data_IF_303565789267
#
_entry.id   IF_303565789267
#
_cell.length_a   1.000
_cell.length_b   1.000
_cell.length_c   1.000
_cell.angle_alpha   90.00
_cell.angle_beta   90.00
_cell.angle_gamma   90.00
#
_symmetry.space_group_name_H-M   'P 1'
#
loop_
_entity.id
_entity.type
_entity.pdbx_description
1 polymer ?
#
# COMPACT_ATOMS: atom_id res chain seq x y z
N UNK A 1 -19.27 -32.69 -7.51
CA UNK A 1 -18.49 -32.26 -8.54
C UNK A 1 -19.32 -31.96 -9.84
N UNK A 2 -20.36 -30.89 -9.37
CA UNK A 2 -21.37 -30.23 -10.55
C UNK A 2 -20.38 -29.06 -11.04
N UNK A 3 -20.05 -28.60 -12.25
CA UNK A 3 -19.81 -27.79 -12.82
C UNK A 3 -18.13 -27.54 -13.90
N UNK A 4 -17.64 -29.27 -13.46
CA UNK A 4 -15.98 -29.36 -14.03
C UNK A 4 -16.26 -29.50 -15.49
N UNK A 5 -16.97 -29.90 -15.87
CA UNK A 5 -17.44 -30.45 -17.37
C UNK A 5 -17.15 -28.91 -18.16
N UNK A 6 -17.41 -27.57 -17.42
CA UNK A 6 -17.74 -26.56 -18.10
C UNK A 6 -16.46 -25.93 -17.97
N UNK A 7 -15.77 -25.88 -16.99
CA UNK A 7 -14.11 -25.34 -16.89
C UNK A 7 -13.21 -25.84 -18.13
N UNK A 8 -13.58 -25.08 -19.27
CA UNK A 8 -12.89 -25.07 -20.26
C UNK A 8 -11.28 -24.20 -20.70
N UNK A 9 -9.94 -25.14 -20.34
CA UNK A 9 -8.88 -23.85 -21.45
C UNK A 9 -8.59 -24.25 -22.45
N UNK A 10 -7.99 -22.77 -23.20
CA UNK A 10 -7.72 -23.42 -24.39
C UNK A 10 -6.13 -22.27 -24.13
N UNK A 11 -5.43 -22.43 -25.39
CA UNK A 11 -4.07 -21.70 -25.70
C UNK A 11 -4.56 -20.06 -26.36
N UNK A 12 -4.41 -19.04 -26.21
CA UNK A 12 -4.79 -18.11 -26.62
C UNK A 12 -3.40 -17.08 -26.92
N UNK A 13 -3.42 -16.90 -28.51
CA UNK A 13 -2.54 -15.76 -28.60
C UNK A 13 -2.42 -14.21 -28.51
N UNK A 14 -1.98 -13.72 -28.21
CA UNK A 14 -1.49 -12.02 -27.63
C UNK A 14 -0.96 -11.86 -29.14
N UNK A 15 -1.31 -10.83 -30.31
CA UNK A 15 -0.63 -10.11 -30.87
C UNK A 15 0.75 -9.42 -30.36
N UNK A 16 1.92 -10.24 -31.32
CA UNK A 16 2.90 -9.88 -30.83
C UNK A 16 4.01 -10.68 -29.88
N UNK A 17 3.54 -11.66 -29.23
CA UNK A 17 4.10 -12.93 -28.72
C UNK A 17 3.88 -14.36 -29.28
N UNK A 18 5.36 -14.69 -29.26
CA UNK A 18 5.42 -15.99 -30.02
C UNK A 18 5.10 -17.42 -29.86
N UNK A 19 5.16 -17.31 -28.55
CA UNK A 19 4.64 -18.19 -27.74
C UNK A 19 2.35 -18.04 -27.21
N UNK A 20 2.12 -19.20 -26.85
CA UNK A 20 0.79 -19.18 -26.43
C UNK A 20 0.66 -18.81 -25.08
N UNK A 21 -0.31 -18.49 -24.77
CA UNK A 21 -0.61 -18.20 -23.31
C UNK A 21 -1.88 -19.02 -22.77
N UNK A 22 -1.50 -20.16 -21.66
CA UNK A 22 -2.94 -20.83 -21.55
C UNK A 22 -3.57 -19.63 -20.83
N UNK A 23 -4.94 -20.05 -21.34
CA UNK A 23 -6.52 -19.29 -21.13
C UNK A 23 -7.21 -20.15 -20.32
N UNK A 24 -7.42 -19.74 -18.71
CA UNK A 24 -8.24 -20.77 -18.39
C UNK A 24 -9.25 -19.50 -17.67
N UNK A 25 -10.83 -19.47 -17.40
CA UNK A 25 -11.61 -19.04 -17.06
C UNK A 25 -11.16 -18.95 -15.27
N UNK A 26 -10.37 -17.17 -14.90
CA UNK A 26 -10.46 -17.02 -13.58
C UNK A 26 -8.94 -17.67 -13.02
N UNK A 27 -8.22 -17.51 -14.12
CA UNK A 27 -6.70 -18.27 -13.76
C UNK A 27 -5.90 -16.89 -13.92
N UNK A 28 -4.57 -16.52 -13.14
CA UNK A 28 -3.87 -15.10 -12.99
C UNK A 28 -2.62 -16.01 -13.00
N UNK A 29 -1.40 -15.05 -13.00
CA UNK A 29 -0.56 -15.37 -12.52
C UNK A 29 -0.02 -15.46 -11.19
N UNK A 30 0.44 -16.25 -10.74
CA UNK A 30 0.48 -15.87 -8.82
C UNK A 30 0.79 -15.08 -8.39
N UNK A 31 0.90 -14.44 -7.32
CA UNK A 31 1.17 -13.25 -6.90
C UNK A 31 2.04 -13.75 -5.29
N UNK A 32 2.93 -13.12 -5.32
CA UNK A 32 3.87 -13.83 -4.09
C UNK A 32 2.88 -13.65 -2.25
N UNK A 33 1.59 -12.77 -2.75
CA UNK A 33 1.08 -13.10 -1.14
C UNK A 33 0.43 -14.31 -0.94
N UNK A 34 0.54 -14.74 0.48
CA UNK A 34 -0.36 -15.58 0.92
C UNK A 34 0.16 -17.08 0.56
N UNK A 35 1.05 -17.51 -0.41
CA UNK A 35 2.23 -18.22 -0.20
C UNK A 35 3.10 -18.39 0.06
N UNK A 36 4.35 -18.49 1.07
CA UNK A 36 5.45 -18.16 1.41
C UNK A 36 6.84 -19.04 0.66
N UNK A 37 6.13 -20.06 0.01
CA UNK A 37 7.34 -21.17 -0.16
C UNK A 37 7.52 -21.44 -1.70
N UNK A 38 7.22 -20.44 -2.74
CA UNK A 38 7.71 -20.73 -4.00
C UNK A 38 8.83 -19.35 -4.41
N UNK A 39 10.45 -20.20 -4.50
CA UNK A 39 11.42 -19.67 -4.80
C UNK A 39 10.99 -18.54 -6.30
N UNK A 40 11.54 -16.62 -5.86
CA UNK A 40 10.91 -16.36 -7.21
C UNK A 40 11.53 -16.00 -8.41
N UNK A 41 12.20 -17.36 -8.49
CA UNK A 41 12.86 -17.49 -9.90
C UNK A 41 12.67 -19.00 -10.74
N UNK A 42 11.51 -19.65 -10.17
CA UNK A 42 11.37 -21.06 -11.23
C UNK A 42 9.54 -20.78 -11.62
N UNK A 43 9.66 -21.26 -13.13
CA UNK A 43 8.08 -21.79 -13.56
C UNK A 43 6.94 -20.32 -13.65
N UNK A 44 6.34 -20.02 -14.48
CA UNK A 44 5.52 -19.27 -14.89
C UNK A 44 4.70 -20.07 -13.83
N UNK A 45 4.20 -19.78 -12.57
CA UNK A 45 3.33 -20.38 -12.04
C UNK A 45 1.75 -19.77 -11.73
N UNK A 46 0.67 -20.33 -11.74
CA UNK A 46 -0.53 -19.51 -11.80
C UNK A 46 -1.59 -19.73 -10.60
N UNK A 47 -2.54 -19.26 -10.44
CA UNK A 47 -3.74 -19.49 -9.50
C UNK A 47 -4.87 -19.67 -10.11
N UNK A 48 -5.62 -20.19 -9.52
CA UNK A 48 -7.39 -20.67 -10.04
C UNK A 48 -8.13 -20.02 -8.91
N UNK A 49 -9.25 -19.32 -9.34
CA UNK A 49 -10.34 -18.55 -8.68
C UNK A 49 -11.50 -19.10 -8.50
N UNK A 50 -11.86 -20.24 -8.26
CA UNK A 50 -13.12 -21.15 -8.38
C UNK A 50 -14.64 -20.32 -7.43
N UNK A 51 -15.25 -19.72 -8.13
CA UNK A 51 -16.34 -19.26 -8.09
C UNK A 51 -17.33 -19.89 -6.78
N UNK A 52 -18.14 -19.53 -5.76
CA UNK A 52 -19.36 -19.93 -5.23
C UNK A 52 -20.13 -19.47 -5.38
N UNK A 53 -21.57 -20.15 -5.46
CA UNK A 53 -22.45 -19.57 -5.58
C UNK A 53 -23.41 -20.36 -4.36
N UNK A 54 -24.13 -19.11 -3.65
CA UNK A 54 -25.46 -19.64 -2.96
C UNK A 54 -26.31 -20.08 -3.41
N UNK A 55 -27.43 -19.29 -4.80
CA UNK A 55 -28.47 -19.57 -5.77
C UNK A 55 -27.97 -20.48 -6.70
N UNK A 56 -28.89 -21.31 -6.92
CA UNK A 56 -28.90 -22.33 -8.19
C UNK A 56 -28.85 -21.60 -9.21
N UNK A 57 -27.97 -21.65 -10.21
CA UNK A 57 -27.84 -21.64 -11.73
C UNK A 57 -28.04 -22.69 -12.52
N UNK A 58 -28.80 -21.94 -13.72
CA UNK A 58 -29.00 -22.70 -15.18
C UNK A 58 -27.62 -22.94 -15.39
N UNK A 59 -27.63 -24.55 -16.65
CA UNK A 59 -26.37 -24.84 -17.47
C UNK A 59 -26.13 -24.01 -18.28
N UNK A 60 -27.07 -23.05 -18.88
CA UNK A 60 -26.99 -22.19 -20.01
C UNK A 60 -26.33 -21.21 -19.54
N UNK A 61 -26.61 -20.47 -18.15
CA UNK A 61 -25.69 -19.18 -17.51
C UNK A 61 -24.68 -19.57 -17.35
N UNK A 62 -23.91 -20.97 -16.47
CA UNK A 62 -22.71 -21.46 -15.73
C UNK A 62 -21.89 -21.45 -17.49
N UNK A 63 -22.37 -22.07 -18.45
CA UNK A 63 -21.70 -22.01 -19.79
C UNK A 63 -21.52 -20.40 -20.28
N UNK A 64 -22.05 -19.97 -20.30
CA UNK A 64 -21.93 -18.02 -20.87
C UNK A 64 -20.98 -17.32 -19.59
N UNK A 65 -21.13 -17.79 -18.40
CA UNK A 65 -20.07 -17.31 -17.47
C UNK A 65 -18.89 -17.86 -17.75
N UNK A 66 -18.59 -19.14 -17.50
CA UNK A 66 -16.92 -19.78 -17.71
C UNK A 66 -16.57 -19.03 -19.20
N UNK A 67 -17.37 -18.82 -20.34
CA UNK A 67 -16.80 -18.40 -21.34
C UNK A 67 -16.45 -17.46 -20.99
N UNK A 68 -17.20 -16.13 -20.66
CA UNK A 68 -16.24 -14.92 -20.68
C UNK A 68 -15.72 -14.84 -19.57
N UNK A 69 -15.41 -15.51 -18.06
CA UNK A 69 -14.33 -15.62 -16.97
C UNK A 69 -13.93 -14.31 -16.98
N UNK A 70 -14.75 -13.31 -16.92
CA UNK A 70 -14.63 -11.70 -16.50
C UNK A 70 -14.27 -11.88 -15.04
N UNK A 71 -12.89 -11.20 -15.02
CA UNK A 71 -12.09 -10.98 -13.68
C UNK A 71 -11.21 -9.46 -14.20
N UNK A 72 -12.30 -8.20 -14.14
CA UNK A 72 -11.80 -6.87 -14.52
C UNK A 72 -11.24 -5.86 -13.16
N UNK A 73 -10.27 -5.10 -13.46
CA UNK A 73 -10.20 -4.19 -12.77
C UNK A 73 -10.30 -3.11 -13.68
N UNK A 74 -11.18 -2.33 -13.75
CA UNK A 74 -11.62 -1.12 -14.68
C UNK A 74 -12.22 -2.10 -15.99
N UNK A 75 -11.10 -1.92 -16.95
CA UNK A 75 -11.73 -2.06 -18.48
C UNK A 75 -10.59 -3.06 -18.98
N UNK A 76 -10.28 -3.58 -18.29
CA UNK A 76 -8.85 -4.47 -18.37
C UNK A 76 -8.90 -6.05 -17.14
N UNK A 77 -8.13 -7.18 -18.21
CA UNK A 77 -8.09 -8.44 -17.45
C UNK A 77 -7.23 -8.27 -15.50
N UNK A 78 -7.82 -9.05 -14.97
CA UNK A 78 -6.99 -9.25 -14.07
C UNK A 78 -5.50 -9.95 -13.88
N UNK A 79 -4.56 -9.47 -13.93
CA UNK A 79 -3.17 -10.20 -14.16
C UNK A 79 -2.17 -10.99 -13.26
N UNK A 80 -2.64 -11.00 -11.83
CA UNK A 80 -2.56 -11.58 -10.64
C UNK A 80 -3.42 -11.70 -9.85
N UNK A 81 -3.07 -12.42 -8.44
CA UNK A 81 -4.01 -12.44 -7.50
C UNK A 81 -4.31 -11.47 -6.71
N UNK A 82 -3.50 -10.12 -6.95
CA UNK A 82 -3.80 -8.86 -5.96
C UNK A 82 -5.31 -8.43 -7.09
N UNK A 83 -4.56 -7.98 -8.08
CA UNK A 83 -5.48 -7.32 -9.30
C UNK A 83 -6.71 -8.36 -9.12
N UNK A 84 -6.99 -9.69 -9.32
CA UNK A 84 -8.19 -10.20 -9.28
C UNK A 84 -8.48 -10.36 -7.89
N UNK A 85 -8.11 -9.95 -6.61
CA UNK A 85 -8.59 -9.61 -5.31
C UNK A 85 -9.80 -8.04 -5.34
N UNK A 86 -8.89 -7.17 -6.06
CA UNK A 86 -9.07 -6.06 -6.39
C UNK A 86 -10.64 -5.90 -7.39
N UNK A 87 -10.87 -7.09 -7.92
CA UNK A 87 -11.79 -7.53 -9.00
C UNK A 87 -12.94 -7.89 -8.41
N UNK A 88 -12.77 -8.77 -7.31
CA UNK A 88 -13.87 -9.23 -6.40
C UNK A 88 -14.34 -8.11 -5.68
N UNK A 89 -13.33 -7.44 -4.88
CA UNK A 89 -13.51 -6.51 -3.85
C UNK A 89 -14.48 -5.40 -4.79
N UNK A 90 -14.43 -4.79 -5.68
CA UNK A 90 -14.93 -3.80 -6.64
C UNK A 90 -16.68 -4.16 -7.63
N UNK A 91 -16.93 -5.58 -7.29
CA UNK A 91 -17.87 -6.06 -7.97
C UNK A 91 -17.74 -6.75 -9.24
N UNK A 92 -16.51 -6.16 -10.24
CA UNK A 92 -16.20 -6.64 -11.18
C UNK A 92 -16.12 -7.80 -11.64
N UNK A 93 -16.91 -8.87 -11.15
CA UNK A 93 -17.09 -10.32 -11.06
C UNK A 93 -18.42 -10.51 -10.73
N UNK A 94 -19.43 -9.90 -10.66
CA UNK A 94 -20.41 -9.74 -9.85
C UNK A 94 -21.64 -10.39 -10.79
N UNK A 95 -22.23 -11.78 -11.04
CA UNK A 95 -23.12 -12.45 -11.58
C UNK A 95 -24.19 -13.34 -10.18
N UNK A 96 -24.08 -12.89 -9.14
CA UNK A 96 -24.68 -13.77 -7.92
C UNK A 96 -23.70 -14.97 -7.37
N UNK A 97 -22.33 -14.45 -7.20
CA UNK A 97 -21.49 -15.44 -7.11
C UNK A 97 -21.38 -14.72 -5.75
N UNK A 98 -21.14 -15.05 -4.47
CA UNK A 98 -21.20 -14.96 -3.62
C UNK A 98 -19.52 -15.40 -2.48
N UNK A 99 -18.60 -16.11 -3.30
CA UNK A 99 -17.08 -16.02 -3.02
C UNK A 99 -16.09 -16.14 -3.92
N UNK A 100 -15.39 -16.31 -3.98
CA UNK A 100 -14.02 -17.10 -4.73
C UNK A 100 -13.40 -17.94 -3.63
N UNK A 101 -13.34 -19.20 -4.12
CA UNK A 101 -11.52 -19.85 -3.62
C UNK A 101 -10.10 -19.91 -3.88
N UNK A 102 -9.18 -19.03 -3.65
CA UNK A 102 -7.97 -19.20 -3.98
C UNK A 102 -7.40 -20.52 -4.19
N UNK A 103 -7.01 -21.14 -5.57
CA UNK A 103 -5.93 -22.39 -5.35
C UNK A 103 -4.68 -21.55 -5.95
N UNK A 104 -3.61 -22.12 -5.42
CA UNK A 104 -2.14 -22.12 -5.22
C UNK A 104 -1.84 -23.37 -6.54
N UNK A 105 -1.25 -23.17 -7.64
CA UNK A 105 -0.93 -24.13 -8.52
C UNK A 105 0.91 -24.74 -7.77
N UNK A 106 1.02 -25.61 -7.56
CA UNK A 106 2.03 -25.62 -6.97
C UNK A 106 3.31 -26.98 -7.56
N UNK A 107 4.14 -26.68 -7.90
CA UNK A 107 5.10 -27.95 -8.59
C UNK A 107 5.36 -28.56 -7.17
N UNK A 108 5.44 -29.91 -7.41
CA UNK A 108 6.26 -30.82 -6.93
C UNK A 108 7.55 -31.38 -7.26
N UNK A 109 6.99 -32.88 -7.73
CA UNK A 109 7.97 -33.75 -8.17
C UNK A 109 8.13 -33.82 -10.25
N UNK A 110 8.79 -33.21 -11.15
CA UNK A 110 8.44 -32.85 -12.16
C UNK A 110 7.58 -31.96 -12.40
N UNK A 111 7.06 -32.11 -13.31
CA UNK A 111 5.66 -31.06 -14.16
C UNK A 111 4.38 -31.80 -13.27
N UNK A 112 4.95 -32.69 -11.91
CA UNK A 112 3.09 -32.32 -11.28
C UNK A 112 2.99 -30.99 -10.37
N UNK A 113 1.55 -30.62 -10.69
CA UNK A 113 1.10 -29.73 -9.84
C UNK A 113 0.68 -29.82 -9.03
N UNK A 114 0.15 -29.49 -7.93
CA UNK A 114 -0.85 -29.46 -6.71
C UNK A 114 -1.70 -28.36 -6.75
N UNK A 115 -2.97 -28.32 -6.88
CA UNK A 115 -3.48 -27.19 -6.28
C UNK A 115 -4.45 -26.91 -4.70
N UNK A 116 -3.62 -26.10 -3.91
CA UNK A 116 -3.52 -25.70 -2.89
C UNK A 116 -4.78 -24.72 -1.92
N UNK A 117 -5.96 -25.04 -1.32
CA UNK A 117 -6.40 -23.89 -1.59
C UNK A 117 -5.92 -22.91 -0.42
N UNK A 118 -5.96 -21.27 -0.80
CA UNK A 118 -4.58 -20.07 -0.20
C UNK A 118 -5.72 -19.37 0.34
N UNK A 119 -7.25 -19.60 -0.33
CA UNK A 119 -7.91 -18.42 0.51
C UNK A 119 -9.41 -18.37 0.34
N UNK A 120 -10.30 -17.66 0.86
CA UNK A 120 -12.03 -17.21 0.70
C UNK A 120 -11.82 -15.87 0.44
N UNK A 121 -12.55 -15.70 -0.69
CA UNK A 121 -13.05 -13.96 -0.80
C UNK A 121 -14.08 -13.60 -1.26
N UNK A 122 -14.64 -13.11 0.03
CA UNK A 122 -16.17 -12.97 -0.59
C UNK A 122 -16.55 -11.86 -1.41
N UNK A 123 -17.44 -11.79 -2.07
CA UNK A 123 -17.42 -10.80 -3.48
C UNK A 123 -18.69 -9.70 -2.67
N UNK A 124 -17.91 -8.74 -2.32
CA UNK A 124 -18.40 -7.20 -1.84
C UNK A 124 -17.72 -6.17 -2.19
N UNK A 125 -18.54 -4.78 -2.60
CA UNK A 125 -18.25 -4.06 -2.23
C UNK A 125 -17.06 -3.32 -1.13
N UNK A 126 -15.94 -2.95 -1.34
CA UNK A 126 -15.40 -2.01 -0.65
C UNK A 126 -14.88 -1.16 -0.89
N UNK A 127 -14.76 0.04 -0.60
CA UNK A 127 -14.39 1.26 -0.31
C UNK A 127 -12.83 1.44 -0.26
N UNK A 128 -12.19 0.28 0.53
CA UNK A 128 -10.83 0.62 0.48
C UNK A 128 -10.20 0.38 -0.86
N UNK A 129 -10.87 -0.54 -2.03
CA UNK A 129 -10.36 -1.16 -2.75
C UNK A 129 -9.96 0.16 -3.79
N UNK A 130 -10.83 1.69 -3.67
CA UNK A 130 -10.38 2.75 -4.75
C UNK A 130 -9.26 3.31 -4.53
N UNK A 131 -8.52 3.33 -2.82
CA UNK A 131 -7.61 3.86 -2.47
C UNK A 131 -6.42 2.51 -2.75
N UNK A 132 -6.38 1.23 -2.58
CA UNK A 132 -5.74 0.80 -3.20
C UNK A 132 -5.16 0.82 -4.50
N UNK A 133 -6.34 1.28 -5.33
CA UNK A 133 -5.81 1.76 -7.10
C UNK A 133 -4.89 2.75 -7.02
N UNK A 134 -4.73 3.75 -6.12
CA UNK A 134 -3.98 4.73 -5.94
C UNK A 134 -2.66 4.72 -5.68
N UNK A 135 -2.49 3.52 -5.04
CA UNK A 135 -1.24 2.86 -4.57
C UNK A 135 -0.27 2.30 -6.24
N UNK A 136 -1.31 1.70 -7.11
CA UNK A 136 -0.72 1.01 -7.93
C UNK A 136 0.38 1.96 -8.58
N UNK A 137 0.01 3.27 -9.24
CA UNK A 137 1.15 3.84 -9.98
C UNK A 137 2.08 3.89 -9.30
N UNK A 138 2.27 4.67 -8.08
CA UNK A 138 3.36 4.66 -7.16
C UNK A 138 4.26 2.89 -7.02
N UNK A 139 3.66 2.24 -7.03
CA UNK A 139 4.14 0.55 -6.41
C UNK A 139 5.27 0.48 -7.79
N UNK A 140 4.37 0.57 -9.18
CA UNK A 140 4.91 -0.01 -10.36
C UNK A 140 6.51 0.72 -10.03
N UNK A 141 6.55 2.18 -9.74
CA UNK A 141 7.54 3.03 -9.85
C UNK A 141 8.60 2.23 -8.88
N UNK A 142 8.54 1.85 -7.59
CA UNK A 142 8.65 0.98 -6.84
C UNK A 142 9.85 -0.51 -7.46
N UNK A 143 8.96 -0.42 -8.14
CA UNK A 143 9.16 -2.07 -9.31
C UNK A 143 9.93 -2.10 -9.66
N UNK A 144 10.01 -0.93 -10.66
CA UNK A 144 11.07 -0.25 -12.16
C UNK A 144 12.48 -0.35 -11.04
N UNK A 145 12.15 0.23 -10.37
CA UNK A 145 13.53 0.56 -9.04
C UNK A 145 14.30 -0.74 -9.03
N UNK A 146 13.46 -1.45 -8.08
CA UNK A 146 14.35 -2.92 -7.64
C UNK A 146 14.76 -3.65 -9.17
N UNK A 147 14.02 -3.54 -10.21
CA UNK A 147 14.42 -4.59 -11.46
C UNK A 147 16.15 -3.34 -12.23
N UNK A 148 16.28 -2.39 -11.56
CA UNK A 148 17.73 -1.84 -12.04
C UNK A 148 18.40 -2.71 -11.31
N UNK A 149 18.47 -3.49 -10.08
CA UNK A 149 19.31 -3.67 -9.49
C UNK A 149 19.94 -5.00 -10.46
N UNK A 150 21.40 -5.71 -10.33
CA UNK A 150 21.95 -6.78 -11.21
C UNK A 150 22.87 -7.39 -9.88
N UNK A 151 22.82 -8.75 -9.71
CA UNK A 151 21.77 -9.98 -10.90
C UNK A 151 20.69 -9.53 -10.06
N UNK A 152 20.65 -9.17 -8.49
CA UNK A 152 19.06 -9.31 -7.92
C UNK A 152 19.13 -8.02 -7.18
N UNK A 153 17.48 -7.85 -6.36
CA UNK A 153 17.97 -6.43 -5.55
C UNK A 153 17.90 -6.84 -4.03
N UNK A 154 18.54 -6.26 -3.35
CA UNK A 154 18.66 -6.44 -1.75
C UNK A 154 17.63 -7.00 -1.32
N UNK A 155 17.83 -7.94 -0.47
CA UNK A 155 16.88 -8.90 -0.22
C UNK A 155 16.05 -7.93 1.28
N UNK A 156 16.06 -6.92 1.59
CA UNK A 156 15.64 -6.73 2.61
C UNK A 156 14.44 -5.58 1.69
N UNK A 157 14.90 -4.98 0.66
CA UNK A 157 13.89 -4.13 -0.04
C UNK A 157 12.67 -4.91 -0.44
N UNK A 158 12.95 -6.58 -1.05
CA UNK A 158 12.30 -7.28 -1.72
C UNK A 158 11.04 -8.06 -1.11
N UNK A 159 11.71 -7.70 0.90
CA UNK A 159 10.93 -8.29 1.79
C UNK A 159 9.87 -7.63 1.88
N UNK A 160 10.13 -6.21 2.16
CA UNK A 160 9.54 -5.05 2.55
C UNK A 160 8.36 -4.85 1.75
N UNK A 161 8.46 -4.42 0.40
CA UNK A 161 8.09 -4.22 -0.75
C UNK A 161 6.90 -5.57 -0.71
N UNK A 162 7.02 -6.70 -0.47
CA UNK A 162 6.30 -8.05 -0.18
C UNK A 162 5.27 -8.19 0.21
N UNK A 163 6.08 -7.25 1.81
CA UNK A 163 4.98 -6.80 3.00
C UNK A 163 3.69 -6.00 2.58
N UNK A 164 3.97 -4.82 1.51
CA UNK A 164 3.21 -4.16 1.14
C UNK A 164 2.31 -4.71 0.58
N UNK A 165 2.32 -6.01 -0.64
CA UNK A 165 1.04 -7.08 -0.83
C UNK A 165 0.79 -7.41 -0.29
N UNK A 166 1.18 -8.33 0.71
CA UNK A 166 0.81 -9.06 2.01
C UNK A 166 -0.59 -8.03 2.10
N UNK A 167 -0.20 -6.44 3.14
CA UNK A 167 -1.02 -5.86 3.84
C UNK A 167 -2.47 -5.69 2.60
N UNK A 168 -1.81 -5.25 1.14
CA UNK A 168 -2.76 -4.65 0.04
C UNK A 168 -3.72 -6.10 0.11
N UNK A 169 -3.22 -7.41 -0.08
CA UNK A 169 -4.37 -8.15 0.12
C UNK A 169 -5.33 -8.96 1.68
N UNK A 170 -4.47 -8.20 2.27
CA UNK A 170 -5.47 -8.48 3.74
C UNK A 170 -6.67 -7.37 3.79
N UNK A 171 -6.49 -5.76 3.37
CA UNK A 171 -7.37 -4.70 3.17
C UNK A 171 -8.39 -5.47 2.07
N UNK A 172 -7.74 -6.21 1.11
CA UNK A 172 -8.95 -6.88 0.11
C UNK A 172 -9.90 -7.75 0.72
N UNK A 173 -8.83 -8.70 1.14
CA UNK A 173 -10.20 -9.74 1.93
C UNK A 173 -10.77 -8.97 2.90
N UNK A 174 -10.68 -8.31 4.39
CA UNK A 174 -11.10 -8.25 5.64
C UNK A 174 -11.81 -6.57 5.64
N UNK A 175 -11.02 -5.86 4.81
CA UNK A 175 -11.43 -4.18 4.61
C UNK A 175 -11.06 -3.88 6.36
N UNK A 176 -11.69 -2.59 6.95
CA UNK A 176 -11.34 -2.08 7.90
C UNK A 176 -9.92 -1.27 8.42
N UNK A 177 -10.31 -0.16 9.41
CA UNK A 177 -9.30 1.02 9.70
C UNK A 177 -7.82 0.08 10.14
N UNK A 178 -8.03 -0.84 11.48
CA UNK A 178 -6.74 -1.70 11.85
C UNK A 178 -6.00 -2.27 10.71
N UNK A 179 -6.64 -2.87 9.40
CA UNK A 179 -5.93 -3.00 8.76
C UNK A 179 -5.16 -2.19 7.77
N UNK A 180 -5.85 -0.81 7.29
CA UNK A 180 -5.35 0.29 6.55
C UNK A 180 -4.00 1.09 7.57
N UNK A 181 -4.01 0.80 8.96
CA UNK A 181 -2.60 1.25 9.16
C UNK A 181 -1.52 0.70 9.79
N UNK A 182 -1.87 -0.76 8.94
CA UNK A 182 -0.62 -1.96 8.89
C UNK A 182 -0.42 -1.86 7.67
N UNK A 183 -1.07 -1.16 6.77
CA UNK A 183 -0.92 -1.19 5.43
C UNK A 183 0.21 0.00 5.11
N UNK A 184 -0.53 1.03 5.67
CA UNK A 184 0.26 2.47 5.61
C UNK A 184 1.93 2.46 6.53
N UNK A 185 1.87 1.48 7.87
CA UNK A 185 3.10 1.16 8.41
C UNK A 185 4.13 -0.05 7.65
N UNK A 186 3.47 -0.77 6.62
CA UNK A 186 4.24 -1.67 5.46
C UNK A 186 5.01 -0.34 4.46
N UNK A 187 3.97 0.24 4.19
CA UNK A 187 4.20 1.25 3.31
C UNK A 187 5.37 2.11 3.95
N UNK A 188 5.45 2.65 5.23
CA UNK A 188 6.99 3.42 5.80
C UNK A 188 7.68 2.73 6.19
N UNK A 189 7.79 1.50 6.62
CA UNK A 189 8.55 0.86 6.82
C UNK A 189 9.53 0.32 5.35
N UNK A 190 8.88 0.45 4.18
CA UNK A 190 9.72 0.48 2.85
C UNK A 190 10.15 1.78 2.56
N UNK A 191 9.17 2.60 3.00
CA UNK A 191 9.81 4.26 2.88
C UNK A 191 11.28 4.58 3.48
N UNK A 192 10.71 4.16 4.69
CA UNK A 192 12.47 4.85 5.73
C UNK A 192 13.98 3.79 5.11
N UNK A 193 13.72 2.89 4.58
CA UNK A 193 14.86 2.12 3.63
C UNK A 193 15.05 2.99 2.13
N UNK A 194 14.09 3.42 1.41
CA UNK A 194 14.36 4.22 0.09
C UNK A 194 14.98 5.65 0.61
N UNK A 195 14.26 6.28 1.36
CA UNK A 195 14.61 7.86 1.81
C UNK A 195 15.70 8.25 2.20
N UNK A 196 16.49 6.68 2.77
CA UNK A 196 18.32 6.96 3.64
C UNK A 196 19.06 6.87 2.77
N UNK A 197 19.15 6.52 1.76
CA UNK A 197 19.69 6.49 0.07
C UNK A 197 20.35 7.59 -0.11
N UNK A 198 21.40 7.29 -0.91
CA UNK A 198 22.00 8.36 -1.79
C UNK A 198 21.09 8.94 -3.17
N UNK A 199 20.20 10.07 -3.46
CA UNK A 199 19.40 9.89 -4.28
C UNK A 199 20.02 10.82 -5.30
N UNK A 200 21.71 11.44 -5.15
CA UNK A 200 22.20 11.75 -5.80
C UNK A 200 23.40 10.65 -7.02
N UNK A 201 23.01 9.21 -6.66
CA UNK A 201 23.23 8.26 -7.24
C UNK A 201 22.26 7.61 -8.09
N UNK A 202 22.72 7.10 -9.54
CA UNK A 202 21.87 6.63 -11.02
C UNK A 202 21.23 5.02 -10.11
N UNK A 203 20.98 4.53 -9.27
CA UNK A 203 20.93 4.03 -8.61
C UNK A 203 19.72 3.86 -7.26
N UNK A 204 18.91 4.97 -7.98
CA UNK A 204 17.82 5.12 -6.67
C UNK A 204 16.06 5.32 -7.49
N UNK A 205 15.33 6.26 -6.68
CA UNK A 205 13.96 6.52 -7.13
C UNK A 205 14.24 7.90 -7.50
N UNK A 206 13.93 8.58 -9.04
CA UNK A 206 14.63 9.68 -8.84
C UNK A 206 14.04 10.76 -8.63
N UNK A 207 12.86 10.42 -7.57
CA UNK A 207 11.58 11.70 -6.97
C UNK A 207 11.12 11.20 -6.06
N UNK A 208 11.06 12.03 -5.20
CA UNK A 208 9.52 11.25 -3.79
C UNK A 208 8.79 10.59 -4.24
N UNK A 209 8.23 9.22 -3.52
CA UNK A 209 6.77 8.83 -3.37
C UNK A 209 6.24 9.26 -2.58
N UNK A 210 5.01 9.51 -3.70
CA UNK A 210 3.56 10.81 -3.39
C UNK A 210 2.88 10.62 -4.35
N UNK A 211 1.54 10.26 -3.94
CA UNK A 211 0.27 10.41 -4.82
C UNK A 211 -1.22 10.17 -4.17
N UNK A 212 -1.20 9.75 -2.86
CA UNK A 212 -2.04 9.09 -2.20
C UNK A 212 -2.96 10.33 -1.69
N UNK A 213 -4.07 10.66 -1.85
CA UNK A 213 -5.69 11.20 -1.40
C UNK A 213 -5.42 11.24 0.16
N UNK A 214 -6.37 12.08 0.79
CA UNK A 214 -6.19 12.16 1.97
C UNK A 214 -7.57 11.15 2.71
N UNK A 215 -8.38 10.47 1.83
CA UNK A 215 -8.87 9.57 1.59
C UNK A 215 -8.46 8.18 2.74
N UNK A 216 -7.09 8.36 2.77
CA UNK A 216 -6.58 7.47 3.28
C UNK A 216 -6.08 7.92 5.16
N UNK A 217 -6.34 8.82 5.64
CA UNK A 217 -6.46 8.87 6.79
C UNK A 217 -7.74 8.91 7.32
N UNK A 218 -8.92 9.47 6.79
CA UNK A 218 -10.01 8.94 7.26
C UNK A 218 -10.70 7.13 7.28
N UNK A 219 -10.29 6.33 5.99
CA UNK A 219 -9.89 5.32 6.58
C UNK A 219 -9.06 4.26 7.45
N UNK A 220 -8.07 5.03 7.67
CA UNK A 220 -6.81 4.59 8.99
C UNK A 220 -7.32 4.83 9.99
N UNK A 221 -8.55 5.73 10.40
CA UNK A 221 -8.76 6.16 11.72
C UNK A 221 -9.16 5.09 12.46
N UNK A 222 -8.68 4.02 12.97
CA UNK A 222 -8.47 2.84 14.15
C UNK A 222 -9.01 3.26 15.69
N UNK A 223 -8.57 4.87 16.03
CA UNK A 223 -9.09 5.17 17.44
C UNK A 223 -7.52 4.82 18.34
N UNK A 224 -6.45 4.12 17.06
CA UNK A 224 -5.05 4.21 17.85
C UNK A 224 -4.31 5.13 18.00
N UNK A 225 -4.11 5.53 19.39
CA UNK A 225 -2.90 6.76 19.49
C UNK A 225 -2.08 6.65 18.69
N UNK A 226 -0.84 5.41 18.35
CA UNK A 226 0.01 5.52 17.05
C UNK A 226 -0.65 6.16 15.76
N UNK A 227 -1.63 6.21 15.31
CA UNK A 227 -1.72 6.85 14.21
C UNK A 227 -2.43 8.25 14.44
N UNK A 228 -3.25 8.41 15.48
CA UNK A 228 -3.51 9.89 15.58
C UNK A 228 -2.02 10.49 16.11
N UNK A 229 -1.25 9.90 17.16
CA UNK A 229 0.00 10.77 17.14
C UNK A 229 1.07 10.71 15.57
N UNK A 230 1.17 9.89 14.90
CA UNK A 230 1.70 9.71 13.57
C UNK A 230 1.13 10.58 12.61
N UNK A 231 -0.53 10.69 12.66
CA UNK A 231 -1.19 11.77 11.48
C UNK A 231 -0.82 13.09 12.10
N UNK A 232 -0.99 13.45 13.70
CA UNK A 232 -1.15 15.00 14.03
C UNK A 232 0.47 15.16 13.53
N UNK A 233 1.63 14.47 13.62
CA UNK A 233 2.91 15.03 13.40
C UNK A 233 3.27 15.17 11.73
N UNK A 234 2.67 14.28 10.79
CA UNK A 234 2.70 14.25 9.50
C UNK A 234 1.63 15.54 8.93
N UNK A 235 1.04 15.96 9.47
CA UNK A 235 0.31 17.26 9.22
C UNK A 235 0.85 18.13 9.43
N UNK A 236 2.01 18.66 9.64
CA UNK A 236 3.00 19.78 10.11
C UNK A 236 3.25 20.62 8.96
N UNK A 237 2.72 21.52 8.76
CA UNK A 237 3.12 22.18 7.40
C UNK A 237 4.37 23.30 7.28
N UNK A 238 4.09 23.37 6.06
CA UNK A 238 5.62 24.11 5.39
C UNK A 238 5.35 25.82 6.51
N UNK A 239 5.67 26.43 6.53
CA UNK A 239 6.05 27.81 6.99
C UNK A 239 7.38 28.60 6.41
N UNK A 240 6.86 29.55 5.70
CA UNK A 240 7.89 30.44 5.26
C UNK A 240 8.87 29.35 4.15
N UNK A 241 10.13 29.59 4.47
CA UNK A 241 10.86 28.57 3.64
C UNK A 241 11.31 27.28 4.61
N UNK A 242 10.70 27.12 5.79
CA UNK A 242 10.75 25.80 6.34
C UNK A 242 9.58 24.72 5.57
N UNK A 243 10.20 23.77 5.22
CA UNK A 243 9.39 23.01 4.36
C UNK A 243 8.30 22.42 5.68
N UNK A 244 6.97 21.47 5.01
CA UNK A 244 6.57 20.47 5.89
C UNK A 244 7.28 19.76 6.85
N UNK A 245 6.83 18.68 7.47
CA UNK A 245 7.57 17.87 8.40
C UNK A 245 8.40 17.09 7.24
N UNK A 246 8.09 16.48 6.18
CA UNK A 246 8.57 15.63 5.48
C UNK A 246 9.70 15.83 5.20
N UNK A 247 10.26 17.58 5.30
CA UNK A 247 11.76 17.87 4.76
C UNK A 247 12.27 18.43 5.51
N UNK A 248 12.54 17.84 6.99
CA UNK A 248 12.23 17.43 8.16
C UNK A 248 13.09 16.00 8.67
N UNK A 249 11.99 15.13 7.95
CA UNK A 249 12.00 13.54 8.28
C UNK A 249 12.98 12.49 7.14
N UNK A 250 12.67 13.27 6.14
CA UNK A 250 13.03 13.07 4.37
C UNK A 250 14.20 14.15 3.54
N UNK A 251 15.03 13.81 2.63
CA UNK A 251 16.06 14.81 1.98
C UNK A 251 14.79 15.31 1.16
N UNK A 252 13.84 15.83 1.07
CA UNK A 252 12.52 16.15 0.22
C UNK A 252 13.18 18.05 0.19
N UNK A 253 12.98 18.32 -0.98
CA UNK A 253 13.26 19.84 -1.13
C UNK A 253 11.83 20.94 -0.70
N UNK A 254 12.23 21.68 0.72
CA UNK A 254 11.13 22.30 0.95
C UNK A 254 10.50 23.32 0.21
N UNK A 255 10.80 23.56 -0.78
CA UNK A 255 10.43 24.34 -1.84
C UNK A 255 9.48 23.80 -3.07
N UNK A 256 10.07 22.23 -3.00
CA UNK A 256 9.37 21.71 -4.55
C UNK A 256 9.96 20.28 -3.98
N UNK A 257 8.32 20.09 -3.24
CA UNK A 257 8.15 18.47 -2.26
C UNK A 257 8.53 17.07 -3.59
N UNK A 258 8.36 17.45 -4.97
CA UNK A 258 8.18 16.75 -5.65
C UNK A 258 9.39 16.19 -5.81
N UNK A 259 10.81 16.63 -5.52
CA UNK A 259 12.03 16.64 -6.18
C UNK A 259 13.19 16.47 -4.63
N UNK A 260 13.99 15.67 -5.22
CA UNK A 260 14.92 15.41 -3.78
C UNK A 260 15.69 16.81 -3.05
N UNK A 261 16.24 16.79 -1.98
CA UNK A 261 17.01 18.00 -1.67
C UNK A 261 18.72 17.65 -2.21
N UNK A 262 19.40 18.52 -2.31
CA UNK A 262 21.06 17.96 -2.02
C UNK A 262 21.32 18.19 -0.98
N UNK A 263 22.19 16.51 -0.63
CA UNK A 263 22.62 16.65 0.29
C UNK A 263 21.48 16.23 1.72
N UNK A 264 21.68 16.75 2.73
CA UNK A 264 20.54 16.46 4.10
C UNK A 264 19.38 17.04 4.09
N UNK A 265 19.65 18.95 3.26
CA UNK A 265 18.17 19.66 3.21
C UNK A 265 18.38 20.11 4.75
N UNK A 266 17.38 20.00 5.11
CA UNK A 266 16.71 20.38 6.29
C UNK A 266 16.13 19.09 7.01
N UNK A 267 17.15 17.78 7.04
CA UNK A 267 16.94 16.57 7.38
C UNK A 267 17.35 17.13 8.84
N UNK A 268 16.74 16.17 10.16
CA UNK A 268 16.94 16.68 11.48
C UNK A 268 16.41 15.27 12.21
N UNK A 269 16.07 13.84 11.58
CA UNK A 269 15.61 12.78 11.77
C UNK A 269 16.51 11.74 12.70
N UNK A 270 16.85 12.41 13.73
CA UNK A 270 18.18 11.73 14.33
C UNK A 270 17.69 11.49 16.03
N UNK A 271 18.22 10.52 16.24
CA UNK A 271 18.00 10.17 17.37
C UNK A 271 17.42 9.01 18.11
N UNK A 272 18.10 8.08 19.34
CA UNK A 272 18.19 6.74 19.75
C UNK A 272 16.58 6.21 19.44
N UNK A 273 15.65 7.22 20.37
CA UNK A 273 13.79 7.02 20.79
C UNK A 273 13.24 8.27 19.44
N UNK A 274 12.57 7.63 19.20
CA UNK A 274 11.50 8.41 18.34
C UNK A 274 11.22 9.97 19.12
N UNK A 275 11.12 10.00 21.16
CA UNK A 275 10.85 11.42 21.25
C UNK A 275 12.28 12.70 20.99
N UNK A 276 13.69 11.67 20.83
CA UNK A 276 14.73 12.47 20.77
C UNK A 276 14.66 12.86 18.74
N UNK A 277 14.13 12.09 18.39
CA UNK A 277 14.25 12.43 16.98
C UNK A 277 13.11 13.86 16.40
N UNK A 278 12.22 14.12 17.61
CA UNK A 278 11.16 14.46 17.03
C UNK A 278 11.93 16.10 18.28
N UNK A 279 12.51 15.76 19.15
CA UNK A 279 12.92 16.97 19.80
C UNK A 279 14.29 17.20 19.31
N UNK A 280 15.07 16.82 18.08
CA UNK A 280 15.97 17.01 16.64
C UNK A 280 15.59 17.99 15.76
N UNK A 281 14.19 17.24 15.35
CA UNK A 281 13.47 17.83 14.56
C UNK A 281 12.91 19.53 15.17
N UNK A 282 12.30 19.36 16.36
CA UNK A 282 12.05 20.67 17.04
C UNK A 282 13.13 21.78 17.17
N UNK A 283 14.03 21.19 17.18
CA UNK A 283 15.43 22.23 17.61
C UNK A 283 15.61 23.07 16.20
N UNK A 284 16.02 21.90 15.05
CA UNK A 284 15.87 22.23 13.72
C UNK A 284 15.37 23.24 13.05
N UNK A 285 14.01 22.88 13.66
CA UNK A 285 12.79 23.85 12.49
C UNK A 285 13.04 25.26 13.62
N UNK A 286 13.09 25.27 14.47
CA UNK A 286 13.73 26.40 15.88
C UNK A 286 14.33 27.20 14.98
N UNK A 287 15.61 26.86 14.86
CA UNK A 287 16.86 27.66 14.24
C UNK A 287 16.50 28.15 12.81
N UNK A 288 16.09 27.36 12.37
CA UNK A 288 15.78 27.38 10.60
C UNK A 288 14.76 29.04 10.83
N UNK A 289 13.66 28.56 11.87
CA UNK A 289 12.20 29.84 11.53
C UNK A 289 13.04 31.37 12.32
N UNK A 290 14.34 31.21 13.06
CA UNK A 290 14.96 32.45 13.50
C UNK A 290 15.52 32.77 12.30
N UNK A 291 16.47 31.35 11.97
CA UNK A 291 17.18 32.21 10.63
C UNK A 291 16.59 32.59 9.31
N UNK A 292 15.42 32.35 8.87
CA UNK A 292 14.32 32.46 8.19
C UNK A 292 13.17 33.73 8.63
N UNK A 293 13.72 34.62 9.66
CA UNK A 293 12.40 35.34 10.34
C UNK A 293 11.03 34.84 10.25
N UNK A 294 10.87 33.43 10.19
CA UNK A 294 9.44 33.20 10.11
C UNK A 294 8.58 33.77 11.10
N UNK A 295 7.35 34.26 10.59
CA UNK A 295 6.60 35.15 11.47
C UNK A 295 5.52 33.75 12.26
N UNK A 296 5.08 32.84 11.64
CA UNK A 296 4.39 31.61 12.12
C UNK A 296 5.05 30.77 12.70
N UNK A 297 4.33 30.12 13.51
CA UNK A 297 4.99 28.75 14.40
C UNK A 297 5.08 27.30 13.47
N UNK A 298 6.59 27.21 13.77
CA UNK A 298 7.35 26.43 12.38
C UNK A 298 6.66 25.22 12.79
N UNK A 299 5.98 24.66 14.04
CA UNK A 299 5.44 23.27 14.15
C UNK A 299 4.22 23.30 14.22
N UNK A 300 3.17 24.10 13.58
CA UNK A 300 1.60 24.40 13.27
C UNK A 300 1.55 23.34 12.33
N UNK A 301 0.79 22.33 13.09
CA UNK A 301 -0.17 21.34 12.20
C UNK A 301 -1.35 21.47 12.22
N UNK A 302 -2.35 20.68 10.96
CA UNK A 302 -3.92 20.60 10.75
C UNK A 302 -4.20 19.66 12.15
N UNK A 303 -3.94 18.71 12.28
CA UNK A 303 -4.75 17.78 13.23
C UNK A 303 -3.91 17.53 15.09
N UNK A 304 -4.72 18.32 15.26
CA UNK A 304 -4.62 19.06 17.12
C UNK A 304 -4.72 17.44 17.56
N UNK A 305 -3.63 17.11 19.24
CA UNK A 305 -3.66 16.02 19.71
C UNK A 305 -5.17 16.25 20.97
N UNK A 306 -5.34 15.40 21.50
CA UNK A 306 -5.62 15.52 23.39
C UNK A 306 -4.49 15.88 24.06
N UNK A 307 -4.98 16.34 25.38
CA UNK A 307 -4.04 16.01 26.55
C UNK A 307 -4.19 14.31 26.51
N UNK A 308 -4.92 13.32 26.54
CA UNK A 308 -4.91 11.97 26.76
C UNK A 308 -3.51 11.42 25.77
N UNK A 309 -3.36 11.68 24.78
CA UNK A 309 -2.92 11.54 23.72
C UNK A 309 -1.37 12.03 24.20
N UNK A 310 -1.49 13.19 24.56
CA UNK A 310 -0.04 13.20 24.98
C UNK A 310 0.28 12.99 26.62
N UNK A 311 -0.47 12.48 27.37
CA UNK A 311 -0.24 12.00 28.63
C UNK A 311 -0.02 10.65 28.23
N UNK A 312 -0.37 9.62 27.04
CA UNK A 312 0.04 8.68 26.84
C UNK A 312 1.67 8.35 26.33
N UNK A 313 1.68 9.33 25.30
CA UNK A 313 3.14 9.46 24.90
C UNK A 313 4.33 9.68 26.02
N UNK A 314 3.70 10.44 27.05
CA UNK A 314 5.13 10.84 27.98
C UNK A 314 4.83 9.03 28.62
N UNK A 315 3.89 8.24 29.06
CA UNK A 315 4.19 7.60 29.91
C UNK A 315 4.95 6.65 29.13
N UNK A 316 5.64 6.49 27.89
CA UNK A 316 5.63 5.43 27.00
C UNK A 316 4.66 4.61 27.03
N UNK A 317 3.53 4.55 26.94
CA UNK A 317 2.39 3.86 26.75
C UNK A 317 1.89 3.73 25.22
N UNK A 318 3.00 3.73 24.02
CA UNK A 318 3.02 3.51 22.80
C UNK A 318 3.85 2.74 22.13
N UNK A 319 3.32 1.55 20.83
CA UNK A 319 4.44 1.31 20.21
C UNK A 319 5.11 2.29 19.47
N UNK A 320 6.10 2.66 19.43
CA UNK A 320 7.52 3.83 18.79
C UNK A 320 7.49 3.28 17.48
N UNK A 321 7.81 1.97 16.99
CA UNK A 321 8.22 1.26 15.93
C UNK A 321 7.03 0.99 14.89
N UNK A 322 6.05 0.66 15.09
CA UNK A 322 4.36 1.15 14.58
C UNK A 322 4.37 2.80 14.23
N UNK A 323 4.36 3.87 14.78
CA UNK A 323 4.10 5.07 15.28
C UNK A 323 4.71 5.44 14.31
N UNK A 324 6.11 5.23 13.94
CA UNK A 324 7.48 5.35 13.01
C UNK A 324 6.98 5.27 11.72
N UNK A 325 6.80 3.53 11.57
CA UNK A 325 6.07 3.22 10.67
C UNK A 325 4.70 4.06 9.85
N UNK A 326 4.01 3.85 10.42
CA UNK A 326 3.01 5.13 9.99
C UNK A 326 3.30 6.07 9.31
N UNK A 327 3.75 7.14 10.41
CA UNK A 327 4.56 8.37 9.87
C UNK A 327 5.43 8.54 8.49
N UNK A 328 5.72 7.50 8.88
CA UNK A 328 7.09 7.83 6.57
C UNK A 328 5.72 7.08 5.79
N UNK A 329 4.33 6.17 5.82
CA UNK A 329 3.75 5.87 5.45
C UNK A 329 2.74 7.13 5.18
N UNK A 330 2.10 7.82 5.67
CA UNK A 330 1.83 9.06 5.82
C UNK A 330 2.67 10.46 4.95
N UNK A 331 3.81 10.13 4.80
CA UNK A 331 3.91 10.68 3.76
C UNK A 331 3.91 10.58 2.15
N UNK A 332 3.47 9.96 1.86
CA UNK A 332 2.69 9.92 0.43
C UNK A 332 1.56 10.27 0.19
N UNK A 333 0.96 10.72 1.29
CA UNK A 333 -0.19 11.56 1.09
C UNK A 333 -0.50 13.19 0.71
N UNK A 334 -0.87 13.64 0.21
CA UNK A 334 -1.08 14.97 -0.60
C UNK A 334 -1.70 16.01 0.51
N UNK A 335 -0.59 15.95 1.40
CA UNK A 335 -1.01 17.17 2.44
C UNK A 335 -1.21 18.20 1.98
N UNK A 336 -1.28 19.36 0.74
CA UNK A 336 -1.09 20.14 0.38
C UNK A 336 -2.87 20.61 -0.42
N UNK A 337 -3.78 19.37 -0.74
CA UNK A 337 -4.95 19.14 -1.05
C UNK A 337 -5.91 20.10 0.07
N UNK A 338 -7.06 20.25 -0.64
CA UNK A 338 -8.01 21.32 -0.23
C UNK A 338 -8.65 20.17 0.91
N UNK A 339 -9.08 18.88 0.42
CA UNK A 339 -10.29 18.15 1.47
C UNK A 339 -9.30 17.70 2.39
N UNK A 340 -8.00 17.69 2.68
CA UNK A 340 -7.37 17.73 3.74
C UNK A 340 -7.86 18.49 5.32
N UNK A 341 -8.78 19.69 4.81
CA UNK A 341 -8.62 20.72 5.94
C UNK A 341 -10.05 19.80 6.66
N UNK A 342 -10.91 19.45 5.64
CA UNK A 342 -12.69 19.20 6.44
C UNK A 342 -12.06 18.11 7.35
N UNK A 343 -11.25 16.70 6.78
CA UNK A 343 -11.07 15.69 7.41
C UNK A 343 -10.14 16.08 8.73
N UNK A 344 -9.00 16.46 8.80
CA UNK A 344 -8.29 16.78 9.70
C UNK A 344 -9.15 17.70 10.83
N UNK A 345 -10.23 18.21 10.52
CA UNK A 345 -11.24 18.85 11.89
C UNK A 345 -12.15 17.83 12.38
N UNK A 346 -12.10 16.49 11.53
CA UNK A 346 -13.19 15.43 12.17
C UNK A 346 -12.16 14.42 13.00
N UNK A 347 -10.84 14.16 12.61
CA UNK A 347 -10.00 13.66 13.33
C UNK A 347 -9.48 14.15 14.49
N UNK A 348 -9.51 15.45 14.30
CA UNK A 348 -9.46 16.31 16.00
C UNK A 348 -10.24 16.36 16.85
N UNK A 349 -11.66 16.01 16.40
CA UNK A 349 -12.67 15.73 17.29
C UNK A 349 -12.65 14.52 17.92
N UNK A 350 -12.15 13.32 17.57
CA UNK A 350 -12.06 12.13 17.73
C UNK A 350 -11.06 12.43 18.98
N UNK A 351 -10.01 12.75 18.48
CA UNK A 351 -9.32 13.11 19.88
C UNK A 351 -9.47 13.80 20.94
N UNK A 352 -10.33 14.44 20.99
CA UNK A 352 -10.55 14.77 22.43
C UNK A 352 -11.72 14.60 23.24
N UNK A 353 -12.49 13.92 22.47
CA UNK A 353 -13.16 12.93 23.51
C UNK A 353 -12.43 11.70 23.71
#
# INVERSE_FOLDING_TARGET
MEGTILWTSSIGKRNGVSNGVPVSPFTVATSPVGYSSSSQYEDKSYEIWAPIWKNRLGIRELKAFFREGRSEVGRRPAKNGVEFAEAISSLSVDRGISEFVRYSLLKRRGDSYIAVPSGRFKVRLRKETDLVRELTPILNRVDSFLRKFKPSPPAELVTLRSNVDKEIFEILIHGGAAKMVKLLAAIGSLEKIISKRDHSKDMNIGRPLTGLSSRWLEMADDGSIEFRLAAAIASVQKTGEIGSIRSSIEPVNPEKPNLWSTGRGQVAWDGNSFALRLVSVLYRRMMDANRFQCKNNPVEGRIRLGMDDISSFINGKIDETLLENILFGLMWIRWNDPNVLLLCSTISKNGIM
#
